data_IF_154035761833
#
_entry.id   IF_154035761833
#
_cell.length_a   1.000
_cell.length_b   1.000
_cell.length_c   1.000
_cell.angle_alpha   90.00
_cell.angle_beta   90.00
_cell.angle_gamma   90.00
#
_symmetry.space_group_name_H-M   'P 1'
#
loop_
_entity.id
_entity.type
_entity.pdbx_description
1 polymer ?
#
# COMPACT_ATOMS: atom_id res chain seq x y z
N UNK A 1 -45.60 10.50 25.00
CA UNK A 1 -44.18 10.32 25.12
C UNK A 1 -43.55 11.07 24.31
N UNK A 2 -42.88 11.80 23.91
CA UNK A 2 -42.23 12.16 22.62
C UNK A 2 -40.76 11.60 22.79
N UNK A 3 -40.08 11.13 21.87
CA UNK A 3 -39.26 10.60 22.11
C UNK A 3 -38.08 11.71 21.38
N UNK A 4 -37.53 12.04 22.61
CA UNK A 4 -36.27 13.03 22.11
C UNK A 4 -35.18 12.27 21.24
N UNK A 5 -35.24 12.82 19.66
CA UNK A 5 -34.09 12.22 18.80
C UNK A 5 -32.86 12.80 19.07
N UNK A 6 -32.08 12.27 20.08
CA UNK A 6 -30.56 12.79 20.31
C UNK A 6 -30.13 11.98 21.10
N UNK A 7 -28.30 11.74 20.20
CA UNK A 7 -27.50 10.75 21.35
C UNK A 7 -27.58 11.38 22.83
N UNK A 8 -27.36 10.57 23.77
CA UNK A 8 -26.99 11.40 25.21
C UNK A 8 -26.15 11.77 25.44
N UNK A 9 -25.83 12.95 26.11
CA UNK A 9 -25.01 13.97 26.57
C UNK A 9 -24.29 13.64 27.72
N UNK A 10 -22.90 13.89 28.13
CA UNK A 10 -22.10 14.08 29.05
C UNK A 10 -22.54 14.73 30.21
N UNK A 11 -23.45 15.92 30.05
CA UNK A 11 -24.42 15.75 31.08
C UNK A 11 -25.37 15.18 31.69
N UNK A 12 -26.03 14.37 30.87
CA UNK A 12 -27.36 13.28 30.86
C UNK A 12 -26.69 12.17 31.84
N UNK A 13 -25.71 11.57 31.16
CA UNK A 13 -24.61 10.89 31.78
C UNK A 13 -24.25 11.53 33.50
N UNK A 14 -23.79 12.72 33.61
CA UNK A 14 -23.35 12.90 34.70
C UNK A 14 -24.53 13.25 35.65
N UNK A 15 -25.63 13.86 35.34
CA UNK A 15 -27.24 13.35 36.41
C UNK A 15 -27.69 12.28 36.86
N UNK A 16 -27.64 11.37 35.76
CA UNK A 16 -28.01 9.88 36.04
C UNK A 16 -26.96 9.14 36.93
N UNK A 17 -25.69 9.29 36.85
CA UNK A 17 -25.04 9.11 37.61
C UNK A 17 -24.71 9.45 39.22
N UNK A 18 -25.01 10.75 39.44
CA UNK A 18 -25.18 11.46 40.06
C UNK A 18 -23.46 12.41 40.85
N UNK A 19 -23.01 12.58 39.65
CA UNK A 19 -21.45 13.15 39.60
C UNK A 19 -21.58 14.01 38.74
N UNK A 20 -20.30 14.44 38.80
CA UNK A 20 -20.28 15.96 38.38
C UNK A 20 -19.53 15.78 36.97
N UNK A 21 -19.79 16.60 36.19
CA UNK A 21 -19.45 16.55 34.89
C UNK A 21 -17.93 16.20 34.53
N UNK A 22 -17.46 16.72 35.19
CA UNK A 22 -15.53 17.04 35.50
C UNK A 22 -15.69 15.08 35.34
N UNK A 23 -16.35 14.39 36.82
CA UNK A 23 -16.03 12.87 37.33
C UNK A 23 -16.37 12.62 35.62
N UNK A 24 -17.52 12.45 35.20
CA UNK A 24 -18.04 11.68 33.72
C UNK A 24 -16.77 12.05 32.96
N UNK A 25 -15.98 13.15 32.59
CA UNK A 25 -15.17 13.43 31.69
C UNK A 25 -13.74 12.65 32.23
N UNK A 26 -13.53 12.70 33.19
CA UNK A 26 -12.08 11.84 33.85
C UNK A 26 -12.31 10.27 33.47
N UNK A 27 -13.98 9.48 33.88
CA UNK A 27 -13.93 8.56 33.65
C UNK A 27 -13.84 8.13 32.11
N UNK A 28 -14.56 8.72 31.07
CA UNK A 28 -14.41 9.19 29.74
C UNK A 28 -13.13 8.81 28.92
N UNK A 29 -12.26 9.80 29.52
CA UNK A 29 -11.03 9.61 29.26
C UNK A 29 -9.95 8.64 29.89
N UNK A 30 -10.15 7.78 30.51
CA UNK A 30 -9.40 7.18 31.42
C UNK A 30 -8.44 7.72 32.68
N UNK A 31 -8.86 8.96 33.05
CA UNK A 31 -7.77 9.53 34.24
C UNK A 31 -8.61 9.10 35.32
N UNK A 32 -7.78 8.87 36.28
CA UNK A 32 -7.90 7.81 37.20
C UNK A 32 -8.72 8.53 38.26
N UNK A 33 -9.95 7.95 38.44
CA UNK A 33 -10.91 8.26 39.65
C UNK A 33 -10.79 6.99 40.65
N UNK A 34 -12.01 7.92 41.66
CA UNK A 34 -12.51 6.65 42.68
C UNK A 34 -12.85 5.35 41.81
N UNK A 35 -12.73 3.84 42.42
CA UNK A 35 -13.39 2.94 41.48
C UNK A 35 -15.32 3.02 41.63
N UNK A 36 -16.14 3.50 43.05
CA UNK A 36 -17.17 3.79 43.03
C UNK A 36 -18.07 4.69 42.03
N UNK A 37 -17.38 5.72 41.74
CA UNK A 37 -17.26 6.69 40.70
C UNK A 37 -17.17 6.28 39.36
N UNK A 38 -16.02 5.68 39.05
CA UNK A 38 -16.35 4.87 37.68
C UNK A 38 -17.47 4.23 37.30
N UNK A 39 -17.97 3.02 38.40
CA UNK A 39 -18.62 2.31 37.96
C UNK A 39 -20.23 2.64 37.53
N UNK A 40 -20.13 4.09 38.78
CA UNK A 40 -21.64 4.60 38.77
C UNK A 40 -21.43 5.24 37.36
N UNK A 41 -20.58 6.01 36.51
CA UNK A 41 -20.74 6.75 35.87
C UNK A 41 -20.53 5.78 34.33
N UNK A 42 -19.89 4.14 34.48
CA UNK A 42 -20.01 3.46 33.35
C UNK A 42 -21.35 2.85 33.42
N UNK A 43 -21.97 2.44 34.38
CA UNK A 43 -23.36 1.78 34.52
C UNK A 43 -24.87 2.83 33.68
N UNK A 44 -24.23 4.63 34.38
CA UNK A 44 -25.17 5.01 33.74
C UNK A 44 -25.10 5.44 32.25
N UNK A 45 -23.57 5.56 31.62
CA UNK A 45 -23.75 5.56 30.21
C UNK A 45 -24.27 4.33 29.25
N UNK A 46 -24.09 3.37 30.27
CA UNK A 46 -24.60 1.74 29.50
C UNK A 46 -26.34 1.75 29.46
N UNK A 47 -26.92 2.46 30.92
CA UNK A 47 -28.18 2.40 30.66
C UNK A 47 -28.87 3.57 29.22
N UNK A 48 -28.34 4.52 29.44
CA UNK A 48 -28.64 5.85 28.55
C UNK A 48 -28.14 5.08 27.16
N UNK A 49 -27.42 4.38 27.03
CA UNK A 49 -27.55 4.01 25.72
C UNK A 49 -25.62 5.32 25.06
N UNK A 50 -25.24 5.93 26.11
CA UNK A 50 -24.80 6.97 25.58
C UNK A 50 -23.03 5.98 24.95
N UNK A 51 -23.10 7.06 23.91
CA UNK A 51 -21.54 6.82 22.95
C UNK A 51 -20.63 7.95 22.94
N UNK A 52 -19.13 7.75 23.19
CA UNK A 52 -18.96 8.85 23.35
C UNK A 52 -18.26 9.50 21.68
N UNK A 53 -18.76 11.21 22.24
CA UNK A 53 -18.98 11.60 20.83
C UNK A 53 -17.39 12.30 20.74
N UNK A 54 -16.90 11.01 19.44
CA UNK A 54 -15.48 11.43 19.26
C UNK A 54 -15.40 12.87 18.57
N UNK A 55 -16.21 13.68 17.94
CA UNK A 55 -16.31 14.68 17.29
C UNK A 55 -15.69 15.82 18.14
N UNK A 56 -16.82 15.95 19.02
CA UNK A 56 -16.62 16.95 20.47
C UNK A 56 -15.28 16.62 21.04
N UNK A 57 -14.85 15.25 21.22
CA UNK A 57 -13.61 15.49 21.93
C UNK A 57 -12.21 15.43 20.70
N UNK A 58 -12.52 15.27 19.73
CA UNK A 58 -11.68 16.13 18.41
C UNK A 58 -11.69 17.73 18.48
N UNK A 59 -12.51 18.50 18.61
CA UNK A 59 -12.78 19.85 18.59
C UNK A 59 -12.23 19.97 20.31
N UNK A 60 -12.00 19.32 21.06
CA UNK A 60 -11.14 19.91 22.37
C UNK A 60 -9.48 19.49 22.30
N UNK A 61 -9.33 18.56 21.57
CA UNK A 61 -7.98 17.85 21.76
C UNK A 61 -7.27 18.48 20.55
N UNK A 62 -8.30 18.91 19.28
CA UNK A 62 -7.55 19.20 18.39
C UNK A 62 -7.01 17.89 17.65
N UNK A 63 -7.39 16.55 17.76
CA UNK A 63 -7.07 15.09 17.52
C UNK A 63 -8.00 14.43 17.09
N UNK A 64 -8.22 13.68 15.76
CA UNK A 64 -9.52 12.95 15.58
C UNK A 64 -8.93 11.35 15.84
N UNK A 65 -7.53 11.31 16.29
CA UNK A 65 -7.21 10.06 15.81
C UNK A 65 -7.66 9.28 14.49
N UNK A 66 -7.84 9.84 13.62
CA UNK A 66 -7.55 9.28 12.23
C UNK A 66 -6.70 9.39 11.04
N UNK A 67 -6.09 8.79 10.49
CA UNK A 67 -5.41 8.52 9.62
C UNK A 67 -5.93 8.54 8.34
N UNK A 68 -5.92 9.24 7.22
CA UNK A 68 -6.54 8.94 5.69
C UNK A 68 -5.25 7.86 5.03
N UNK A 69 -5.74 7.37 4.63
CA UNK A 69 -5.26 6.64 3.42
C UNK A 69 -5.94 6.72 2.31
N UNK A 70 -4.70 7.15 0.97
CA UNK A 70 -5.17 7.31 -0.43
C UNK A 70 -4.80 6.28 -1.23
N UNK A 71 -5.70 5.68 -1.87
CA UNK A 71 -4.65 4.61 -2.67
C UNK A 71 -5.27 4.88 -4.13
N UNK A 72 -4.76 4.27 -5.49
CA UNK A 72 -5.39 4.03 -6.60
C UNK A 72 -6.51 3.30 -6.96
N UNK A 73 -6.57 2.03 -6.31
CA UNK A 73 -7.87 1.37 -6.59
C UNK A 73 -7.72 0.02 -5.40
N UNK A 74 -8.95 -0.34 -5.51
CA UNK A 74 -8.63 -2.05 -4.36
C UNK A 74 -8.58 -2.92 -4.89
N UNK A 75 -8.71 -3.03 -6.92
CA UNK A 75 -8.76 -4.51 -7.43
C UNK A 75 -7.04 -5.06 -7.34
N UNK A 76 -5.96 -4.05 -7.62
CA UNK A 76 -4.83 -4.42 -7.19
C UNK A 76 -4.50 -5.06 -5.87
N UNK A 77 -4.18 -6.13 -5.94
CA UNK A 77 -3.87 -6.87 -4.48
C UNK A 77 -2.46 -6.18 -3.62
N UNK A 78 -1.88 -6.03 -4.00
CA UNK A 78 -0.80 -5.36 -3.51
C UNK A 78 -1.59 -3.92 -2.90
N UNK A 79 -2.61 -3.12 -3.67
CA UNK A 79 -3.23 -2.25 -2.48
C UNK A 79 -4.03 -2.21 -1.30
N UNK A 80 -4.81 -3.87 -2.03
CA UNK A 80 -5.12 -4.57 -0.45
C UNK A 80 -4.72 -4.79 0.99
N UNK A 81 -3.14 -5.27 0.48
CA UNK A 81 -2.14 -5.71 1.07
C UNK A 81 -1.98 -4.59 2.12
N UNK A 82 -1.32 -3.72 1.57
CA UNK A 82 -0.71 -2.67 1.96
C UNK A 82 -1.29 -2.13 2.72
N UNK A 83 -2.74 -1.78 2.11
CA UNK A 83 -4.06 -1.19 3.17
C UNK A 83 -3.82 -2.09 4.58
N UNK A 84 -4.42 -3.13 4.25
CA UNK A 84 -4.26 -3.64 5.82
C UNK A 84 -3.32 -4.05 6.79
N UNK A 85 -1.76 -3.83 5.93
CA UNK A 85 -0.91 -3.62 6.71
C UNK A 85 -0.71 -2.16 8.22
N UNK A 86 -1.22 -1.37 7.08
CA UNK A 86 -1.23 0.02 7.97
C UNK A 86 -2.54 0.13 8.41
N UNK A 87 -3.48 -0.36 7.92
CA UNK A 87 -4.55 -0.74 8.92
C UNK A 87 -4.00 -1.19 10.50
N UNK A 88 -3.18 -2.61 10.45
CA UNK A 88 -2.53 -3.54 11.42
C UNK A 88 -1.74 -1.95 12.50
N UNK A 89 -1.04 -1.27 11.97
CA UNK A 89 -0.02 -0.62 12.14
C UNK A 89 -0.59 1.27 13.06
N UNK A 90 -1.51 1.07 12.23
CA UNK A 90 -2.45 1.88 13.02
C UNK A 90 -3.31 1.79 14.01
N UNK A 91 -4.00 0.61 14.18
CA UNK A 91 -4.86 0.42 15.60
C UNK A 91 -4.11 -0.07 16.65
N UNK A 92 -2.69 -0.27 16.94
CA UNK A 92 -1.65 -0.64 17.28
C UNK A 92 -1.08 0.77 18.29
N UNK A 93 -1.41 1.73 17.23
CA UNK A 93 -1.16 2.83 17.83
C UNK A 93 -2.07 3.71 17.90
N UNK A 94 -3.70 3.11 18.22
CA UNK A 94 -4.98 3.82 18.48
C UNK A 94 -5.08 5.16 17.37
N UNK A 95 -5.15 4.35 16.50
CA UNK A 95 -5.53 5.36 15.50
C UNK A 95 -6.48 4.68 14.36
N UNK A 96 -7.77 4.76 14.12
CA UNK A 96 -8.73 4.73 12.77
C UNK A 96 -7.97 5.05 11.51
N UNK A 97 -8.60 4.33 10.67
CA UNK A 97 -8.30 4.59 9.14
C UNK A 97 -9.83 4.73 8.02
N UNK A 98 -9.33 5.98 7.58
CA UNK A 98 -10.48 6.19 6.66
C UNK A 98 -9.52 6.30 5.52
N UNK A 99 -9.98 5.34 4.52
CA UNK A 99 -9.47 4.82 2.95
C UNK A 99 -10.58 5.56 1.74
N UNK A 100 -9.46 6.42 0.94
CA UNK A 100 -10.44 6.43 0.30
C UNK A 100 -9.49 6.37 -1.04
N UNK A 101 -10.54 6.38 -2.16
CA UNK A 101 -10.09 5.71 -3.66
C UNK A 101 -9.70 6.61 -4.76
N UNK A 102 -8.62 7.00 -5.46
CA UNK A 102 -7.88 8.04 -6.17
C UNK A 102 -8.13 8.19 -7.49
N UNK A 103 -8.71 6.37 -8.17
CA UNK A 103 -8.86 6.04 -9.82
C UNK A 103 -7.73 6.51 -10.06
N UNK A 104 -6.70 6.50 -9.54
CA UNK A 104 -5.45 7.31 -10.62
C UNK A 104 -5.30 8.20 -10.95
N UNK A 105 -6.02 9.34 -10.84
CA UNK A 105 -5.92 10.96 -11.55
C UNK A 105 -5.95 11.74 -10.56
N UNK A 106 -5.19 13.10 -11.14
CA UNK A 106 -4.92 13.90 -10.11
C UNK A 106 -6.14 14.38 -9.84
N UNK A 107 -7.41 14.51 -10.56
CA UNK A 107 -8.36 15.14 -9.89
C UNK A 107 -9.22 13.96 -8.69
N UNK A 108 -9.16 12.87 -9.08
CA UNK A 108 -9.67 11.95 -7.52
C UNK A 108 -8.29 12.03 -6.86
N UNK A 109 -7.31 12.55 -6.74
CA UNK A 109 -6.12 12.14 -5.53
C UNK A 109 -6.53 13.60 -4.73
N UNK A 110 -7.26 14.91 -5.63
CA UNK A 110 -7.26 16.18 -4.96
C UNK A 110 -8.66 16.29 -4.14
N UNK A 111 -9.54 15.53 -4.73
CA UNK A 111 -10.92 15.25 -3.93
C UNK A 111 -10.79 14.37 -2.94
N UNK A 112 -9.60 12.91 -2.65
CA UNK A 112 -9.51 12.49 -1.38
C UNK A 112 -8.76 13.43 -0.20
N UNK A 113 -7.57 13.90 -0.86
CA UNK A 113 -7.04 14.74 0.10
C UNK A 113 -8.29 16.06 0.47
N UNK A 114 -8.58 16.49 -0.59
CA UNK A 114 -9.82 17.81 0.15
C UNK A 114 -10.73 16.88 1.76
N UNK A 115 -11.26 15.87 1.28
CA UNK A 115 -11.86 15.00 1.96
C UNK A 115 -11.36 14.60 3.51
N UNK A 116 -9.95 14.25 2.88
CA UNK A 116 -9.12 13.77 4.90
C UNK A 116 -9.26 15.55 5.33
N UNK A 117 -8.85 16.61 5.09
CA UNK A 117 -8.75 17.81 5.75
C UNK A 117 -10.51 18.29 5.83
N UNK A 118 -11.47 17.75 5.15
CA UNK A 118 -12.86 18.30 5.94
C UNK A 118 -13.27 17.44 7.02
N UNK A 119 -12.26 16.39 7.20
CA UNK A 119 -12.72 15.43 7.81
C UNK A 119 -11.61 15.40 9.20
N UNK A 120 -10.59 16.74 8.90
CA UNK A 120 -9.65 16.83 9.73
C UNK A 120 -8.90 15.69 10.68
N UNK A 121 -8.21 14.87 9.66
CA UNK A 121 -7.29 13.76 9.61
C UNK A 121 -5.74 14.53 10.34
N UNK A 122 -5.90 13.29 11.47
CA UNK A 122 -4.09 13.83 11.73
C UNK A 122 -2.94 13.17 11.16
N UNK A 123 -3.06 12.99 10.05
CA UNK A 123 -2.29 12.41 9.39
C UNK A 123 -2.71 11.82 7.29
N UNK A 124 -2.08 12.00 6.09
CA UNK A 124 -1.97 11.13 5.29
C UNK A 124 -1.05 10.34 5.07
N UNK A 125 -1.37 8.84 4.69
CA UNK A 125 -0.45 8.50 3.95
C UNK A 125 -1.13 8.00 2.75
N UNK A 126 -0.55 8.46 0.85
CA UNK A 126 -0.94 8.10 0.09
C UNK A 126 0.12 7.27 -1.29
N UNK A 127 0.00 6.70 -1.63
CA UNK A 127 0.03 6.04 -3.13
C UNK A 127 -0.25 7.20 -4.19
N UNK A 128 0.14 8.18 -4.39
CA UNK A 128 0.08 9.28 -5.29
C UNK A 128 0.42 9.05 -6.51
N UNK A 129 -0.20 9.02 -7.80
CA UNK A 129 0.55 9.72 -9.53
C UNK A 129 0.67 11.38 -9.08
N UNK A 130 -0.14 11.54 -8.69
CA UNK A 130 -0.20 13.60 -9.26
C UNK A 130 1.27 13.76 -8.70
N UNK A 131 2.61 13.99 -9.46
CA UNK A 131 3.88 14.50 -9.15
C UNK A 131 3.33 16.05 -8.87
N UNK A 132 2.44 16.50 -8.81
CA UNK A 132 2.23 18.33 -8.44
C UNK A 132 1.74 18.43 -7.18
N UNK A 133 1.29 16.81 -6.70
CA UNK A 133 0.32 17.17 -5.53
C UNK A 133 0.84 18.66 -4.42
N UNK A 134 -0.03 19.43 -4.07
CA UNK A 134 0.61 20.34 -3.31
C UNK A 134 0.19 19.82 -1.87
N UNK A 135 0.75 19.82 -0.66
CA UNK A 135 0.65 19.25 0.30
C UNK A 135 1.48 20.42 1.62
N UNK A 136 -0.23 21.17 2.25
CA UNK A 136 0.02 21.91 3.23
C UNK A 136 1.03 21.42 4.22
N UNK A 137 1.92 22.48 4.91
CA UNK A 137 3.07 22.71 5.93
C UNK A 137 2.50 21.88 7.14
N UNK A 138 1.20 21.91 7.41
CA UNK A 138 0.65 21.54 8.65
C UNK A 138 0.20 20.11 8.47
N UNK A 139 -0.25 19.36 7.41
CA UNK A 139 -0.21 17.79 7.29
C UNK A 139 0.40 17.20 7.54
N UNK A 140 0.17 16.55 8.77
CA UNK A 140 1.89 14.99 8.45
C UNK A 140 0.92 14.03 7.22
N UNK A 141 2.09 14.27 6.01
CA UNK A 141 1.76 13.00 5.22
C UNK A 141 3.49 12.90 5.05
N UNK A 142 2.82 11.35 4.36
CA UNK A 142 4.04 10.36 3.78
C UNK A 142 3.25 9.77 2.57
N UNK A 143 4.69 9.53 1.75
CA UNK A 143 3.77 8.84 0.60
C UNK A 143 4.59 7.55 0.43
N UNK A 144 3.76 6.45 -0.47
CA UNK A 144 4.49 5.14 -0.64
C UNK A 144 4.53 5.13 -2.28
N UNK A 145 5.88 4.75 -2.46
CA UNK A 145 6.20 4.69 -4.12
C UNK A 145 6.22 6.12 -4.59
N UNK A 146 5.92 6.82 -4.36
CA UNK A 146 5.99 8.19 -5.10
C UNK A 146 6.69 9.81 -4.17
N UNK A 147 8.45 9.78 -4.93
CA UNK A 147 8.72 10.89 -4.01
C UNK A 147 8.33 12.19 -4.47
N UNK A 148 7.84 12.82 -4.25
CA UNK A 148 7.13 14.36 -4.31
C UNK A 148 8.18 15.86 -3.77
N UNK A 149 8.61 15.44 -2.96
CA UNK A 149 9.67 16.58 -2.58
C UNK A 149 10.56 15.95 -1.22
N UNK A 150 11.33 16.75 -0.59
CA UNK A 150 12.33 16.58 0.27
C UNK A 150 11.70 16.76 1.60
N UNK A 151 10.40 17.22 2.01
CA UNK A 151 10.00 17.94 2.76
C UNK A 151 8.86 16.58 3.65
N UNK A 152 8.78 16.03 2.53
CA UNK A 152 7.84 14.79 2.40
C UNK A 152 8.21 13.36 2.91
N UNK A 153 8.09 12.88 3.71
CA UNK A 153 8.52 11.37 3.41
C UNK A 153 8.10 10.51 2.15
N UNK A 154 8.77 9.74 1.43
CA UNK A 154 8.23 8.55 1.15
C UNK A 154 9.38 7.21 1.41
N UNK A 155 8.29 6.67 1.37
CA UNK A 155 8.81 4.88 2.16
C UNK A 155 8.30 3.96 0.80
N UNK A 156 9.34 3.12 0.15
CA UNK A 156 9.10 2.34 -0.95
C UNK A 156 10.12 0.92 -0.76
N UNK A 157 10.06 0.11 -1.59
CA UNK A 157 10.93 -1.11 -1.54
C UNK A 157 12.09 -0.31 -2.44
N UNK A 158 13.07 -1.88 -2.13
CA UNK A 158 14.46 -1.23 -3.26
C UNK A 158 14.00 -1.71 -4.81
N UNK A 159 13.55 -1.18 -5.62
CA UNK A 159 13.10 -1.08 -7.05
C UNK A 159 13.76 -1.51 -7.50
N UNK A 160 15.28 -0.89 -7.35
CA UNK A 160 16.39 -0.74 -8.38
C UNK A 160 16.64 -2.13 -8.04
N UNK A 161 17.19 -2.79 -6.67
CA UNK A 161 18.21 -3.43 -6.79
C UNK A 161 17.17 -4.90 -6.66
N UNK A 162 15.68 -4.96 -6.79
CA UNK A 162 14.65 -5.62 -6.66
C UNK A 162 14.32 -6.29 -8.28
N UNK A 163 15.03 -5.31 -9.33
CA UNK A 163 15.10 -5.34 -10.88
C UNK A 163 16.17 -6.05 -11.58
N UNK A 164 17.70 -5.35 -10.45
CA UNK A 164 18.96 -6.52 -10.53
C UNK A 164 18.59 -7.98 -9.97
N UNK A 165 18.16 -8.21 -8.74
CA UNK A 165 17.56 -9.25 -8.22
C UNK A 165 17.11 -10.27 -8.71
N UNK A 166 16.19 -9.79 -9.64
CA UNK A 166 15.06 -10.57 -10.70
C UNK A 166 16.11 -11.07 -12.37
N UNK A 167 16.67 -10.10 -12.36
CA UNK A 167 17.34 -10.47 -13.73
C UNK A 167 18.68 -11.35 -13.34
N UNK A 168 19.05 -11.44 -12.12
CA UNK A 168 20.20 -12.33 -11.78
C UNK A 168 19.70 -13.58 -11.33
N UNK A 169 18.87 -13.82 -10.75
CA UNK A 169 17.99 -14.99 -9.97
C UNK A 169 17.81 -16.05 -11.66
N UNK A 170 17.16 -15.06 -12.85
CA UNK A 170 16.79 -15.78 -14.21
C UNK A 170 18.02 -16.49 -14.79
N UNK A 171 18.95 -14.91 -14.67
CA UNK A 171 20.65 -15.84 -15.19
C UNK A 171 21.24 -17.21 -13.98
N UNK A 172 21.11 -16.86 -12.99
CA UNK A 172 21.16 -18.47 -12.21
C UNK A 172 20.73 -19.66 -12.36
N UNK A 173 19.40 -19.29 -12.69
CA UNK A 173 18.53 -20.30 -13.51
C UNK A 173 18.78 -21.13 -14.79
N UNK A 174 19.64 -20.50 -15.00
CA UNK A 174 20.35 -20.97 -16.81
C UNK A 174 19.69 -20.19 -17.59
N UNK A 175 18.92 -18.76 -18.12
CA UNK A 175 17.89 -18.14 -18.99
C UNK A 175 19.44 -17.43 -19.38
N UNK A 176 19.45 -17.59 -20.61
CA UNK A 176 20.20 -16.95 -21.52
C UNK A 176 19.41 -15.46 -22.28
N UNK A 177 18.60 -15.51 -22.77
CA UNK A 177 17.86 -14.22 -23.17
C UNK A 177 16.61 -14.12 -22.33
N UNK A 178 16.96 -12.96 -21.73
CA UNK A 178 15.50 -12.11 -20.83
C UNK A 178 14.99 -11.04 -21.52
N UNK A 179 13.59 -11.21 -20.92
CA UNK A 179 12.40 -10.06 -21.35
C UNK A 179 12.03 -9.50 -20.04
N UNK A 180 12.05 -8.24 -20.59
CA UNK A 180 11.28 -7.08 -19.14
C UNK A 180 10.01 -6.79 -19.97
N UNK A 181 9.08 -6.73 -19.02
CA UNK A 181 7.16 -6.45 -19.31
C UNK A 181 6.61 -5.48 -18.03
N UNK A 182 6.12 -4.31 -18.88
CA UNK A 182 5.70 -3.80 -17.72
C UNK A 182 4.43 -3.28 -18.10
N UNK A 183 3.35 -3.33 -17.55
CA UNK A 183 1.83 -2.25 -18.07
C UNK A 183 1.85 -1.72 -16.32
N UNK A 184 1.83 -0.42 -16.79
CA UNK A 184 1.53 0.74 -15.82
C UNK A 184 1.42 2.27 -16.40
N UNK A 185 1.38 3.32 -15.48
CA UNK A 185 1.09 4.68 -16.10
C UNK A 185 2.07 5.50 -16.17
N UNK A 186 2.01 6.44 -17.20
CA UNK A 186 3.14 7.31 -17.66
C UNK A 186 3.47 8.09 -16.58
N UNK A 187 3.47 8.31 -15.41
CA UNK A 187 3.66 8.94 -14.46
C UNK A 187 5.08 8.52 -13.87
N UNK A 188 6.29 8.69 -13.96
CA UNK A 188 7.33 8.27 -13.19
C UNK A 188 7.72 7.74 -11.84
N UNK A 189 8.26 7.06 -11.17
CA UNK A 189 7.88 6.90 -9.47
C UNK A 189 9.20 5.59 -9.43
N UNK A 190 9.13 5.48 -8.14
CA UNK A 190 10.02 4.88 -7.49
C UNK A 190 9.94 3.01 -8.14
N UNK A 191 8.45 2.15 -8.29
CA UNK A 191 8.64 1.41 -9.08
C UNK A 191 9.29 1.26 -10.05
N UNK A 192 9.16 1.97 -10.82
CA UNK A 192 9.60 2.13 -12.77
C UNK A 192 11.00 2.05 -12.63
N UNK A 193 11.75 2.32 -11.22
CA UNK A 193 13.42 1.66 -11.15
C UNK A 193 13.66 0.49 -11.46
N UNK A 194 12.62 -0.56 -11.35
CA UNK A 194 12.41 -2.30 -11.63
C UNK A 194 13.39 -2.63 -13.00
N UNK A 195 12.73 -1.51 -14.04
CA UNK A 195 13.87 -1.37 -15.32
C UNK A 195 15.06 -1.31 -15.80
N UNK A 196 15.20 -0.39 -14.56
CA UNK A 196 16.74 -0.07 -14.55
C UNK A 196 17.71 -1.05 -14.52
N UNK A 197 16.91 -1.27 -12.91
CA UNK A 197 17.95 -2.01 -12.48
C UNK A 197 17.93 -3.84 -13.26
N UNK A 198 17.06 -4.21 -13.56
CA UNK A 198 16.81 -5.42 -14.82
C UNK A 198 18.15 -5.32 -15.36
N UNK A 199 17.76 -4.10 -16.67
CA UNK A 199 18.73 -3.39 -17.65
C UNK A 199 20.17 -3.47 -16.96
N UNK A 200 20.39 -3.05 -16.02
CA UNK A 200 21.91 -2.93 -15.06
C UNK A 200 22.45 -4.33 -15.39
N UNK A 201 22.21 -5.20 -14.56
CA UNK A 201 22.35 -6.15 -14.11
C UNK A 201 22.60 -7.24 -15.92
N UNK A 202 21.83 -7.11 -17.07
CA UNK A 202 21.74 -8.07 -18.48
C UNK A 202 23.41 -7.12 -18.85
N UNK A 203 23.67 -5.78 -18.62
CA UNK A 203 24.27 -5.38 -19.38
C UNK A 203 26.19 -5.03 -18.67
N UNK A 204 25.18 -5.50 -17.74
CA UNK A 204 26.73 -6.53 -16.75
C UNK A 204 27.22 -7.53 -17.08
N UNK A 205 26.36 -8.32 -17.07
CA UNK A 205 26.52 -10.08 -17.21
C UNK A 205 26.61 -9.94 -18.79
N UNK A 206 26.62 -9.29 -19.89
CA UNK A 206 26.35 -9.56 -21.08
C UNK A 206 25.11 -10.03 -21.93
N UNK A 207 24.17 -10.53 -20.98
CA UNK A 207 22.90 -11.14 -21.85
C UNK A 207 22.48 -10.38 -22.45
N UNK A 208 22.04 -10.63 -23.50
CA UNK A 208 20.69 -10.35 -24.26
C UNK A 208 19.64 -10.31 -23.71
N UNK A 209 18.84 -8.89 -23.95
CA UNK A 209 17.87 -8.67 -23.41
C UNK A 209 16.63 -7.48 -24.02
N UNK A 210 15.38 -7.96 -24.04
CA UNK A 210 14.42 -7.06 -24.76
C UNK A 210 13.17 -6.36 -23.47
N UNK A 211 12.70 -5.13 -23.60
CA UNK A 211 12.30 -4.50 -22.74
C UNK A 211 10.45 -4.17 -23.52
N UNK A 212 9.66 -4.07 -23.03
CA UNK A 212 8.33 -4.06 -24.01
C UNK A 212 7.19 -3.12 -22.47
N UNK A 213 7.35 -2.12 -22.55
CA UNK A 213 6.87 -1.02 -21.41
C UNK A 213 5.65 -0.19 -22.25
N UNK A 214 4.54 -0.65 -21.70
CA UNK A 214 3.25 -0.48 -22.01
C UNK A 214 2.12 0.58 -21.22
N UNK A 215 1.52 1.38 -21.53
CA UNK A 215 0.56 2.06 -20.60
C UNK A 215 -0.86 0.86 -20.05
N UNK A 216 -0.96 0.84 -19.15
CA UNK A 216 -2.35 0.48 -18.76
C UNK A 216 -3.66 0.12 -19.80
N UNK A 217 -3.61 1.40 -19.76
CA UNK A 217 -4.81 1.41 -20.78
C UNK A 217 -4.95 0.77 -22.35
N UNK A 218 -3.82 0.37 -22.28
CA UNK A 218 -3.43 -0.52 -23.85
C UNK A 218 -3.87 -1.69 -23.75
N UNK A 219 -4.26 -1.88 -22.52
CA UNK A 219 -4.65 -3.51 -22.25
C UNK A 219 -4.01 -4.72 -22.66
N UNK A 220 -4.43 -5.91 -23.20
CA UNK A 220 -3.76 -7.30 -23.22
C UNK A 220 -3.40 -7.36 -24.89
N UNK A 221 -3.67 -6.96 -25.98
CA UNK A 221 -3.73 -6.66 -27.38
C UNK A 221 -2.19 -6.40 -27.68
N UNK A 222 -1.30 -5.60 -27.16
CA UNK A 222 0.35 -5.10 -27.54
C UNK A 222 1.17 -6.32 -27.34
N UNK A 223 0.81 -7.17 -25.83
CA UNK A 223 1.50 -7.63 -25.19
C UNK A 223 0.74 -9.51 -25.61
N UNK A 224 -0.25 -9.76 -26.21
CA UNK A 224 -0.28 -10.82 -27.42
C UNK A 224 0.21 -10.21 -28.53
N UNK A 225 0.40 -9.66 -29.36
CA UNK A 225 1.17 -9.04 -30.71
C UNK A 225 2.34 -9.49 -30.16
N UNK A 226 3.07 -9.01 -29.17
CA UNK A 226 4.60 -9.15 -29.43
C UNK A 226 5.07 -10.80 -28.88
N UNK A 227 4.15 -11.38 -27.79
CA UNK A 227 4.15 -12.96 -27.78
C UNK A 227 4.01 -13.52 -29.49
N UNK A 228 3.27 -13.37 -29.82
CA UNK A 228 3.23 -13.57 -31.61
C UNK A 228 3.95 -13.59 -32.46
N UNK A 229 4.55 -12.60 -32.24
CA UNK A 229 6.04 -11.98 -32.77
C UNK A 229 7.35 -13.11 -32.59
N UNK A 230 7.26 -13.37 -30.98
CA UNK A 230 8.57 -14.06 -30.29
C UNK A 230 8.10 -15.50 -29.93
N UNK A 231 6.71 -15.89 -30.12
CA UNK A 231 6.77 -17.14 -30.35
C UNK A 231 6.54 -17.98 -31.70
N UNK A 232 7.00 -19.28 -31.85
CA UNK A 232 6.67 -19.72 -33.30
C UNK A 232 6.28 -20.92 -32.81
N UNK A 233 5.99 -22.01 -33.19
CA UNK A 233 5.49 -23.08 -32.99
C UNK A 233 6.00 -23.76 -31.56
N UNK A 234 5.59 -22.81 -30.75
CA UNK A 234 5.61 -23.92 -29.15
C UNK A 234 7.07 -23.03 -28.98
N UNK A 235 7.89 -22.31 -29.39
CA UNK A 235 9.50 -22.17 -29.43
C UNK A 235 9.38 -20.58 -29.24
N UNK A 236 9.80 -19.92 -27.78
CA UNK A 236 9.74 -18.96 -27.79
C UNK A 236 11.50 -18.57 -27.64
N UNK A 237 11.65 -17.17 -28.57
CA UNK A 237 13.10 -16.81 -28.55
C UNK A 237 13.89 -16.02 -27.35
N UNK A 238 13.05 -16.12 -26.19
CA UNK A 238 13.55 -16.45 -24.97
C UNK A 238 12.96 -16.74 -23.59
N UNK A 239 13.96 -17.42 -22.95
CA UNK A 239 14.02 -18.24 -21.83
C UNK A 239 13.59 -17.37 -20.50
N UNK A 240 13.50 -15.87 -20.08
CA UNK A 240 13.52 -15.86 -19.07
C UNK A 240 13.02 -14.69 -19.22
N UNK A 241 11.45 -14.33 -18.10
CA UNK A 241 11.06 -13.18 -18.42
C UNK A 241 10.79 -12.59 -17.12
N UNK A 242 11.11 -11.46 -16.73
CA UNK A 242 10.29 -10.61 -15.78
C UNK A 242 9.44 -9.31 -15.90
N UNK A 243 8.42 -9.87 -14.87
CA UNK A 243 7.21 -8.97 -14.74
C UNK A 243 7.34 -7.94 -13.78
N UNK A 244 6.66 -6.22 -14.13
CA UNK A 244 6.50 -5.68 -13.14
C UNK A 244 5.88 -5.79 -12.50
N UNK A 245 4.54 -6.44 -12.47
CA UNK A 245 3.70 -7.23 -11.12
C UNK A 245 3.90 -8.70 -10.91
N UNK A 246 3.30 -9.00 -10.24
CA UNK A 246 2.93 -10.63 -9.90
C UNK A 246 1.47 -10.68 -10.63
N UNK A 247 0.82 -10.12 -11.10
CA UNK A 247 -0.65 -10.34 -11.42
C UNK A 247 -0.10 -10.18 -13.10
N UNK A 248 0.50 -9.03 -13.41
CA UNK A 248 1.05 -9.10 -14.58
C UNK A 248 2.27 -10.57 -15.02
N UNK A 249 2.80 -11.22 -14.31
CA UNK A 249 3.49 -12.43 -14.70
C UNK A 249 2.45 -13.42 -14.94
N UNK A 250 1.29 -13.24 -14.13
CA UNK A 250 0.29 -14.55 -14.00
C UNK A 250 -0.41 -14.76 -15.76
N UNK A 251 -0.50 -13.51 -15.98
CA UNK A 251 -1.26 -13.03 -17.05
C UNK A 251 -0.48 -13.66 -18.25
N UNK A 252 1.13 -13.71 -18.20
CA UNK A 252 1.83 -13.32 -19.23
C UNK A 252 2.24 -14.88 -19.30
N UNK A 253 2.20 -15.80 -18.05
CA UNK A 253 2.16 -17.04 -17.74
C UNK A 253 1.16 -18.03 -18.75
N UNK A 254 0.19 -17.63 -18.58
CA UNK A 254 -1.22 -18.21 -19.31
C UNK A 254 -1.04 -17.65 -20.87
N UNK A 255 -0.56 -16.71 -21.54
CA UNK A 255 -0.80 -15.86 -22.73
C UNK A 255 0.23 -17.08 -23.01
N UNK A 256 1.31 -17.60 -22.77
CA UNK A 256 2.79 -18.19 -23.11
C UNK A 256 2.51 -19.49 -22.70
N UNK A 257 2.14 -20.22 -22.32
CA UNK A 257 1.23 -21.61 -22.37
C UNK A 257 -0.24 -21.66 -23.29
N UNK A 258 -0.74 -20.62 -23.53
CA UNK A 258 -1.68 -20.92 -25.03
C UNK A 258 -0.68 -20.63 -26.24
N UNK A 259 0.09 -20.33 -26.20
CA UNK A 259 1.10 -20.46 -27.49
C UNK A 259 2.02 -21.50 -27.73
N UNK A 260 1.95 -22.80 -26.92
CA UNK A 260 2.44 -24.23 -26.77
C UNK A 260 3.81 -24.28 -25.79
N UNK A 261 4.15 -22.90 -25.45
CA UNK A 261 5.57 -23.50 -24.48
C UNK A 261 4.69 -23.50 -23.36
N UNK A 262 5.96 -24.36 -22.50
CA UNK A 262 5.45 -24.69 -20.94
C UNK A 262 6.50 -23.28 -20.17
N UNK A 263 5.37 -23.23 -18.96
CA UNK A 263 6.22 -22.56 -17.83
C UNK A 263 6.03 -23.42 -16.65
N UNK A 264 7.78 -23.53 -16.04
CA UNK A 264 8.89 -22.74 -15.97
C UNK A 264 9.66 -23.47 -17.02
N UNK A 265 9.40 -24.67 -17.53
CA UNK A 265 10.48 -25.48 -18.79
C UNK A 265 11.02 -25.16 -19.52
N UNK A 266 10.54 -24.52 -20.97
CA UNK A 266 10.92 -23.39 -21.26
C UNK A 266 10.82 -21.92 -21.62
N UNK A 267 10.04 -21.31 -20.98
CA UNK A 267 10.39 -19.78 -20.27
C UNK A 267 10.51 -19.89 -18.65
N UNK A 268 10.87 -19.06 -18.03
CA UNK A 268 10.80 -18.91 -16.60
C UNK A 268 10.47 -17.57 -16.20
N UNK A 269 9.80 -17.68 -15.16
CA UNK A 269 8.59 -15.90 -14.71
C UNK A 269 8.73 -15.66 -13.84
N UNK A 270 9.58 -14.67 -13.26
CA UNK A 270 9.37 -13.68 -11.90
C UNK A 270 8.33 -12.61 -12.21
N UNK A 271 7.68 -12.23 -10.82
CA UNK A 271 6.65 -11.46 -10.96
C UNK A 271 7.69 -10.60 -9.90
N UNK A 272 7.00 -9.17 -9.53
CA UNK A 272 6.93 -7.88 -8.06
C UNK A 272 5.49 -8.09 -7.45
N UNK A 273 5.79 -7.95 -6.13
CA UNK A 273 4.99 -8.03 -5.24
C UNK A 273 4.67 -8.85 -4.13
N UNK A 274 5.04 -9.90 -4.33
CA UNK A 274 5.35 -11.24 -3.52
C UNK A 274 3.65 -11.78 -3.08
N UNK A 275 3.21 -11.54 -4.21
CA UNK A 275 1.18 -11.54 -3.80
C UNK A 275 1.08 -12.95 -3.71
N UNK A 276 0.33 -13.52 -2.38
CA UNK A 276 -0.28 -14.90 -1.92
C UNK A 276 -1.09 -14.83 -2.27
N UNK A 277 -1.21 -16.46 -2.92
CA UNK A 277 -2.66 -17.21 -3.09
C UNK A 277 -3.53 -17.44 -1.50
N UNK A 278 -4.83 -16.72 -1.55
CA UNK A 278 -5.58 -16.72 0.13
C UNK A 278 -5.82 -18.25 0.17
N UNK A 279 -5.98 -19.25 -0.77
CA UNK A 279 -6.47 -20.47 -0.47
C UNK A 279 -4.86 -21.24 0.64
N UNK A 280 -4.18 -21.50 -0.93
CA UNK A 280 -2.82 -22.05 -0.17
C UNK A 280 -1.73 -21.38 0.14
N UNK A 281 -2.12 -20.61 0.72
CA UNK A 281 -0.88 -19.16 1.17
C UNK A 281 0.66 -19.16 0.66
N UNK A 282 0.49 -19.72 -0.68
CA UNK A 282 2.00 -19.95 -1.44
C UNK A 282 2.04 -18.73 -2.01
N UNK A 283 2.87 -18.31 -2.86
CA UNK A 283 3.11 -17.27 -3.95
C UNK A 283 2.26 -17.84 -5.39
N UNK A 284 2.08 -16.73 -6.12
CA UNK A 284 1.48 -16.80 -6.94
C UNK A 284 1.64 -17.48 -8.22
N UNK A 285 3.26 -16.59 -8.14
CA UNK A 285 4.32 -16.56 -9.32
C UNK A 285 5.64 -16.99 -8.63
N UNK A 286 6.89 -17.18 -9.02
CA UNK A 286 7.96 -17.00 -8.34
C UNK A 286 8.13 -15.12 -8.84
N UNK A 287 8.51 -14.67 -7.25
CA UNK A 287 8.38 -13.01 -7.19
C UNK A 287 9.53 -12.57 -6.24
N UNK A 288 9.94 -11.27 -6.56
CA UNK A 288 10.25 -10.52 -5.85
C UNK A 288 9.21 -9.86 -4.79
N UNK A 289 9.83 -10.34 -3.58
CA UNK A 289 8.88 -9.71 -2.52
C UNK A 289 8.80 -8.60 -2.04
N UNK A 290 8.06 -7.71 -1.74
CA UNK A 290 7.89 -6.21 -1.20
C UNK A 290 7.77 -6.39 0.36
N UNK A 291 8.46 -5.94 1.45
CA UNK A 291 8.14 -6.18 2.74
C UNK A 291 7.16 -4.96 2.92
N UNK A 292 5.55 -5.49 2.80
CA UNK A 292 4.87 -4.78 2.61
C UNK A 292 4.18 -4.80 4.58
N UNK A 293 4.73 -5.02 5.16
CA UNK A 293 4.49 -5.28 6.41
C UNK A 293 5.68 -4.01 7.09
N UNK A 294 6.99 -3.97 6.96
CA UNK A 294 7.89 -3.28 7.08
C UNK A 294 7.43 -1.70 6.60
N UNK A 295 7.15 -1.53 5.31
CA UNK A 295 6.83 -0.59 4.81
C UNK A 295 5.93 0.01 5.49
N UNK A 296 4.28 -0.47 5.93
CA UNK A 296 3.62 -0.47 6.57
C UNK A 296 4.13 0.29 7.48
N UNK A 297 4.55 -0.08 8.28
CA UNK A 297 5.21 0.16 9.83
C UNK A 297 6.50 0.90 10.06
N UNK A 298 6.76 1.25 8.89
CA UNK A 298 7.92 2.57 8.46
C UNK A 298 6.61 4.00 8.09
N UNK A 299 5.91 3.64 6.78
CA UNK A 299 5.21 4.71 6.77
C UNK A 299 4.70 5.39 7.73
N UNK A 300 3.80 4.44 8.63
CA UNK A 300 2.92 5.07 9.94
C UNK A 300 3.76 5.77 10.90
N UNK A 301 5.38 5.09 11.31
CA UNK A 301 6.23 5.89 12.09
C UNK A 301 6.47 7.01 11.27
N UNK A 302 6.72 7.50 9.80
CA UNK A 302 7.04 8.29 9.70
C UNK A 302 6.16 9.86 9.20
N UNK A 303 4.89 8.99 9.89
CA UNK A 303 3.67 10.72 9.98
C UNK A 303 4.63 11.44 10.87
N UNK A 304 4.62 10.78 12.21
CA UNK A 304 4.97 11.28 13.31
C UNK A 304 6.66 11.28 14.18
N UNK A 305 7.39 12.05 13.39
CA UNK A 305 8.90 12.09 13.49
C UNK A 305 9.31 12.94 15.00
N UNK A 306 9.90 12.69 15.61
CA UNK A 306 10.01 13.11 17.01
C UNK A 306 10.84 14.37 16.95
N UNK A 307 12.01 14.67 15.76
CA UNK A 307 12.21 15.84 15.34
C UNK A 307 12.24 16.14 13.79
N UNK A 308 12.27 17.24 13.47
CA UNK A 308 12.24 17.65 12.07
C UNK A 308 13.38 16.85 11.25
N UNK A 309 14.77 16.58 11.86
CA UNK A 309 15.90 16.35 11.44
C UNK A 309 15.88 14.47 11.24
N UNK A 310 14.31 14.04 11.66
CA UNK A 310 14.74 12.48 11.36
C UNK A 310 13.95 12.38 9.81
N UNK A 311 13.32 13.66 9.56
CA UNK A 311 12.90 12.99 8.20
C UNK A 311 13.54 12.73 7.20
N UNK A 312 13.71 11.53 6.31
CA UNK A 312 14.40 10.95 5.18
C UNK A 312 13.45 10.86 4.16
N UNK A 313 14.10 12.42 3.34
CA UNK A 313 13.02 12.25 2.22
C UNK A 313 12.66 11.01 1.17
N UNK A 314 13.69 9.87 1.33
CA UNK A 314 13.53 8.98 0.75
C UNK A 314 14.01 7.16 1.66
N UNK A 315 13.11 6.23 1.60
CA UNK A 315 13.28 5.14 2.42
C UNK A 315 12.76 4.27 1.89
N UNK A 316 14.13 3.58 1.27
CA UNK A 316 14.26 2.31 0.43
C UNK A 316 14.41 0.64 1.58
N UNK A 317 13.80 -0.40 1.51
CA UNK A 317 13.03 -1.18 1.71
C UNK A 317 14.05 -2.31 1.14
N UNK A 318 14.47 -3.01 1.83
CA UNK A 318 15.28 -4.39 1.39
C UNK A 318 13.74 -5.19 0.51
N UNK A 319 14.11 -5.89 -0.80
CA UNK A 319 13.47 -6.87 -1.30
C UNK A 319 14.13 -8.20 -1.09
N UNK A 320 13.21 -9.38 -1.43
CA UNK A 320 13.88 -10.61 -1.21
C UNK A 320 13.06 -11.37 -2.92
N UNK A 321 14.12 -12.99 -3.13
CA UNK A 321 13.23 -13.38 -4.13
C UNK A 321 12.40 -14.67 -3.30
N UNK A 322 11.00 -15.08 -3.90
CA UNK A 322 10.76 -16.37 -3.16
C UNK A 322 10.15 -17.21 -4.77
N UNK A 323 9.95 -18.43 -4.48
CA UNK A 323 9.45 -19.29 -5.28
C UNK A 323 8.06 -19.27 -5.17
N UNK A 324 7.54 -19.79 -6.91
CA UNK A 324 6.27 -19.82 -6.91
C UNK A 324 5.57 -20.64 -7.92
N UNK A 325 6.84 -21.28 -8.29
CA UNK A 325 6.18 -22.50 -9.38
C UNK A 325 6.36 -22.05 -11.02
N UNK A 326 6.90 -20.82 -11.61
CA UNK A 326 6.86 -19.99 -12.70
C UNK A 326 8.21 -20.19 -12.71
N UNK A 327 9.25 -20.32 -11.66
CA UNK A 327 10.83 -20.61 -12.20
C UNK A 327 11.28 -22.37 -11.49
N UNK A 328 12.04 -22.63 -12.20
CA UNK A 328 12.94 -23.87 -12.22
C UNK A 328 13.16 -23.93 -10.72
N UNK A 329 12.77 -24.63 -9.78
CA UNK A 329 13.39 -24.87 -8.03
C UNK A 329 15.36 -25.10 -8.35
#
# INVERSE_FOLDING_TARGET
>A
MSLKQGNPTMKEVATEAGVSLGTVSKVINNIPVGEEYRKKVEDAARKLGYQVNNYARSLRTNKTNTIALIIPNLSHPYFGAIANAIAVALNRRGYSMLTSISNSDDEGEQRCLSLAMEHKVDGVIAMTYNPRLEVGPQLNFVTIDRFINSSVPCVSCDNFGGGQMAAEKLMELGCKRLMFMRSGTHIYGEPDKRIAGFEMACKMHGIPYDTLNLHESEGLAPFEAYLDAHIKEGKADFDGLFCNTDRLAMVMAGQIRLRGCRVPEDVQIIGFDGIRDFISGGYLCSTIVQPVELIAETAVSSLFPQDSSDIKPLIALPVSYAFGGTTKG
#
